data_IF_216841600120
#
_entry.id   IF_216841600120
#
_cell.length_a   1.000
_cell.length_b   1.000
_cell.length_c   1.000
_cell.angle_alpha   90.00
_cell.angle_beta   90.00
_cell.angle_gamma   90.00
#
_symmetry.space_group_name_H-M   'P 1'
#
loop_
_entity.id
_entity.type
_entity.pdbx_description
1 polymer ?
#
# COMPACT_ATOMS: atom_id res chain seq x y z
N UNK A 1 12.81 23.30 5.16
CA UNK A 1 14.32 23.22 5.39
C UNK A 1 14.03 21.62 6.33
N UNK A 2 15.37 21.03 5.74
CA UNK A 2 15.92 20.14 6.96
C UNK A 2 15.57 20.12 7.88
N UNK A 3 15.60 18.69 8.65
CA UNK A 3 15.61 18.48 9.76
C UNK A 3 17.08 18.73 10.62
N UNK A 4 17.84 18.97 11.89
CA UNK A 4 18.79 18.93 12.04
C UNK A 4 19.34 17.65 12.11
N UNK A 5 18.76 16.25 12.82
CA UNK A 5 18.48 14.96 12.09
C UNK A 5 19.22 14.45 10.61
N UNK A 6 18.04 15.30 9.80
CA UNK A 6 18.36 14.77 8.53
C UNK A 6 19.75 14.94 7.98
N UNK A 7 20.78 16.13 8.44
CA UNK A 7 21.20 17.14 8.17
C UNK A 7 22.84 16.01 8.43
N UNK A 8 22.64 15.32 10.14
CA UNK A 8 23.75 14.10 10.77
C UNK A 8 23.39 13.26 10.05
N UNK A 9 22.31 12.62 9.69
CA UNK A 9 22.33 11.35 8.93
C UNK A 9 23.08 11.16 7.93
N UNK A 10 22.71 12.49 6.66
CA UNK A 10 23.49 12.75 5.51
C UNK A 10 25.16 12.97 5.51
N UNK A 11 25.15 13.52 6.78
CA UNK A 11 26.91 13.97 6.77
C UNK A 11 27.49 12.80 7.05
N UNK A 12 26.96 11.77 8.02
CA UNK A 12 27.49 10.42 8.57
C UNK A 12 27.48 9.77 7.30
N UNK A 13 26.28 9.69 7.00
CA UNK A 13 26.59 8.29 5.30
C UNK A 13 27.40 8.81 4.48
N UNK A 14 27.75 10.38 3.83
CA UNK A 14 28.87 10.75 3.18
C UNK A 14 30.38 10.94 3.95
N UNK A 15 30.29 10.47 5.12
CA UNK A 15 31.55 10.73 5.66
C UNK A 15 31.70 8.46 5.73
N UNK A 16 30.95 7.66 5.87
CA UNK A 16 31.15 6.48 5.71
C UNK A 16 31.68 6.01 4.60
N UNK A 17 30.76 6.91 3.01
CA UNK A 17 30.86 6.60 1.60
C UNK A 17 32.08 6.85 1.28
N UNK A 18 32.61 7.91 2.09
CA UNK A 18 34.26 8.38 1.94
C UNK A 18 35.09 7.23 2.00
N UNK A 19 35.41 7.15 3.38
CA UNK A 19 36.22 6.92 4.48
C UNK A 19 36.22 5.08 4.30
N UNK A 20 35.09 4.47 4.61
CA UNK A 20 34.81 2.90 4.58
C UNK A 20 34.53 2.48 3.90
N UNK A 21 33.78 2.89 3.09
CA UNK A 21 33.56 1.45 1.37
C UNK A 21 35.01 1.29 1.00
N UNK A 22 35.32 2.07 0.46
CA UNK A 22 36.91 1.66 0.23
C UNK A 22 37.30 0.75 1.18
N UNK A 23 37.53 -0.41 1.28
CA UNK A 23 37.61 -1.44 2.00
C UNK A 23 39.52 -1.09 2.43
N UNK A 24 39.51 -0.16 2.97
CA UNK A 24 41.21 0.54 3.57
C UNK A 24 40.73 -0.15 4.56
N UNK A 25 42.48 -0.33 4.86
CA UNK A 25 42.83 -1.08 6.72
C UNK A 25 42.11 -0.09 7.85
N UNK A 26 41.94 -0.23 9.22
CA UNK A 26 41.52 0.21 10.00
C UNK A 26 42.53 1.51 10.30
N UNK A 27 43.63 1.32 10.21
CA UNK A 27 44.91 2.37 10.03
C UNK A 27 45.04 2.94 9.42
N UNK A 28 45.08 2.93 8.11
CA UNK A 28 45.21 3.69 6.94
C UNK A 28 43.88 5.12 6.83
N UNK A 29 42.49 4.58 7.82
CA UNK A 29 41.19 5.26 8.20
C UNK A 29 41.53 6.20 8.68
N UNK A 30 42.30 5.97 9.88
CA UNK A 30 42.49 6.52 11.30
C UNK A 30 43.89 7.41 10.99
N UNK A 31 44.88 7.18 10.37
CA UNK A 31 46.07 8.67 9.82
C UNK A 31 45.46 9.45 8.48
N UNK A 32 44.36 9.36 8.43
CA UNK A 32 43.77 10.27 7.40
C UNK A 32 42.58 10.53 7.78
N UNK A 33 42.41 11.56 9.10
CA UNK A 33 40.98 12.53 9.07
C UNK A 33 40.19 12.76 8.26
N UNK A 34 39.00 13.19 8.54
CA UNK A 34 38.54 14.26 7.49
C UNK A 34 38.50 15.62 7.95
N UNK A 35 38.68 16.43 6.99
CA UNK A 35 38.76 17.84 7.46
C UNK A 35 37.85 18.40 8.59
N UNK A 36 38.38 19.20 9.49
CA UNK A 36 37.08 19.96 10.62
C UNK A 36 36.54 18.91 11.35
N UNK A 37 37.24 17.70 11.69
CA UNK A 37 36.91 16.70 12.86
C UNK A 37 38.38 16.46 13.73
N UNK A 38 37.69 16.55 14.99
CA UNK A 38 38.87 16.25 16.00
C UNK A 38 39.36 14.73 16.01
N UNK A 39 40.42 14.62 16.11
CA UNK A 39 41.36 13.33 15.52
C UNK A 39 40.35 12.48 16.98
N UNK A 40 40.01 12.69 18.25
CA UNK A 40 39.55 11.72 19.15
C UNK A 40 37.96 11.35 18.72
N UNK A 41 37.45 12.27 18.12
CA UNK A 41 35.44 12.06 17.45
C UNK A 41 36.19 11.44 16.02
N UNK A 42 36.95 11.44 15.66
CA UNK A 42 37.49 10.20 14.12
C UNK A 42 37.98 9.16 14.25
N UNK A 43 38.90 9.02 15.64
CA UNK A 43 39.01 7.80 16.27
C UNK A 43 37.42 7.07 16.90
N UNK A 44 36.92 7.66 17.50
CA UNK A 44 35.90 6.85 17.99
C UNK A 44 34.69 6.34 16.59
N UNK A 45 34.15 7.08 15.94
CA UNK A 45 33.96 6.99 14.37
C UNK A 45 34.38 6.09 13.90
N UNK A 46 35.29 6.11 13.52
CA UNK A 46 36.45 4.98 12.80
C UNK A 46 36.37 3.17 13.75
N UNK A 47 35.86 3.60 14.93
CA UNK A 47 36.03 2.69 15.95
C UNK A 47 34.52 1.62 15.84
N UNK A 48 33.67 2.97 16.18
CA UNK A 48 32.25 1.81 15.88
C UNK A 48 31.65 1.45 14.96
N UNK A 49 32.30 2.08 13.70
CA UNK A 49 31.95 1.76 12.41
C UNK A 49 33.02 0.56 11.70
N UNK A 50 33.42 0.14 12.49
CA UNK A 50 34.68 -1.03 12.14
C UNK A 50 34.60 -1.76 13.30
N UNK A 51 33.47 -2.31 14.20
CA UNK A 51 33.25 -3.01 14.96
C UNK A 51 32.71 -4.23 14.58
N UNK A 52 32.79 -5.02 14.91
CA UNK A 52 32.42 -6.49 14.38
C UNK A 52 30.95 -6.51 14.98
N UNK A 53 30.32 -5.57 15.87
CA UNK A 53 28.84 -6.40 16.11
C UNK A 53 28.13 -5.39 15.02
N UNK A 54 28.83 -3.70 14.91
CA UNK A 54 27.72 -2.82 13.83
C UNK A 54 27.82 -3.44 12.44
N UNK A 55 29.15 -4.39 11.75
CA UNK A 55 28.86 -4.84 10.91
C UNK A 55 28.08 -6.13 10.77
N UNK A 56 27.93 -6.55 11.92
CA UNK A 56 26.75 -7.56 11.61
C UNK A 56 25.77 -7.43 11.84
N UNK A 57 25.60 -6.16 12.71
CA UNK A 57 24.22 -5.44 12.45
C UNK A 57 23.82 -4.49 11.06
N UNK A 58 24.29 -4.57 10.57
CA UNK A 58 24.01 -3.83 9.23
C UNK A 58 24.00 -4.68 8.49
N UNK A 59 24.62 -5.60 8.34
CA UNK A 59 24.40 -6.93 7.45
C UNK A 59 22.94 -7.41 7.53
N UNK A 60 22.81 -7.86 8.95
CA UNK A 60 21.32 -8.19 9.55
C UNK A 60 20.34 -7.49 9.15
N UNK A 61 20.31 -5.95 9.35
CA UNK A 61 19.29 -4.98 8.76
C UNK A 61 19.15 -4.99 7.36
N UNK A 62 20.11 -5.11 6.65
CA UNK A 62 20.08 -5.20 4.92
C UNK A 62 19.75 -6.57 4.15
N UNK A 63 19.57 -7.58 5.31
CA UNK A 63 18.64 -8.78 4.88
C UNK A 63 17.58 -8.54 5.38
N UNK A 64 17.07 -8.12 6.04
CA UNK A 64 15.94 -7.92 7.15
C UNK A 64 15.05 -6.94 6.16
N UNK A 65 15.45 -5.83 5.39
CA UNK A 65 15.43 -4.76 4.77
C UNK A 65 14.82 -5.59 3.32
N UNK A 66 15.24 -6.23 2.60
CA UNK A 66 15.22 -7.22 1.56
C UNK A 66 14.10 -8.09 1.55
N UNK A 67 14.13 -8.33 2.81
CA UNK A 67 12.79 -9.50 2.92
C UNK A 67 11.40 -8.53 3.06
N UNK A 68 11.38 -7.24 3.76
CA UNK A 68 10.12 -6.13 4.21
C UNK A 68 9.34 -6.05 2.87
N UNK A 69 8.34 -7.26 3.42
CA UNK A 69 6.97 -7.24 2.28
C UNK A 69 6.41 -6.21 2.36
N UNK A 70 6.19 -5.45 3.18
CA UNK A 70 5.19 -4.47 3.81
C UNK A 70 6.01 -2.78 4.21
N UNK A 71 5.07 -2.02 2.93
CA UNK A 71 5.70 -0.37 3.26
C UNK A 71 5.11 0.25 4.28
N UNK A 72 5.59 0.81 5.00
CA UNK A 72 5.43 1.12 6.28
C UNK A 72 4.36 2.63 6.46
N UNK A 73 3.89 2.61 5.64
CA UNK A 73 2.64 4.11 5.20
C UNK A 73 1.85 3.60 6.34
N UNK A 74 1.35 2.48 7.22
CA UNK A 74 0.99 2.91 8.48
C UNK A 74 1.77 2.85 9.77
N UNK A 75 1.47 3.85 10.14
CA UNK A 75 2.57 4.75 11.23
C UNK A 75 2.85 3.77 12.32
N UNK A 76 3.57 4.02 13.04
CA UNK A 76 4.47 3.26 13.88
C UNK A 76 3.47 2.23 15.11
N UNK A 77 2.92 1.64 15.03
CA UNK A 77 1.86 0.71 15.71
C UNK A 77 2.72 -0.62 15.84
N UNK A 78 2.01 -1.31 17.34
CA UNK A 78 2.73 -2.64 17.47
C UNK A 78 2.13 -3.96 16.63
N UNK A 79 2.75 -4.81 16.24
CA UNK A 79 2.60 -6.16 15.96
C UNK A 79 1.09 -6.35 16.57
N UNK A 80 0.79 -6.16 17.65
CA UNK A 80 -0.27 -6.35 18.35
C UNK A 80 -1.66 -5.66 17.91
N UNK A 81 -1.67 -4.35 18.21
CA UNK A 81 -2.28 -3.71 17.63
C UNK A 81 -2.71 -4.13 16.38
N UNK A 82 -1.86 -4.12 15.23
CA UNK A 82 -2.16 -4.77 13.87
C UNK A 82 -2.85 -5.66 13.93
N UNK A 83 -2.83 -6.72 14.72
CA UNK A 83 -3.43 -8.00 14.73
C UNK A 83 -5.16 -7.49 15.36
N UNK A 84 -5.16 -6.98 16.36
CA UNK A 84 -6.92 -6.30 16.62
C UNK A 84 -7.13 -5.50 15.78
N UNK A 85 -6.28 -4.88 14.78
CA UNK A 85 -7.37 -3.61 13.81
C UNK A 85 -7.60 -4.97 12.62
N UNK A 86 -6.53 -5.67 12.05
CA UNK A 86 -6.95 -6.83 11.31
C UNK A 86 -8.55 -7.72 11.84
N UNK A 87 -8.23 -7.99 12.53
CA UNK A 87 -9.11 -8.91 13.58
C UNK A 87 -10.71 -8.13 13.01
N UNK A 88 -10.73 -6.96 14.01
CA UNK A 88 -11.76 -6.10 13.67
C UNK A 88 -12.38 -5.64 12.25
N UNK A 89 -11.25 -5.23 10.97
CA UNK A 89 -11.74 -5.55 9.81
C UNK A 89 -12.76 -6.48 9.09
N UNK A 90 -11.93 -8.07 9.53
CA UNK A 90 -12.45 -9.27 9.43
C UNK A 90 -13.66 -9.18 9.81
N UNK A 91 -13.74 -9.05 10.83
CA UNK A 91 -15.14 -9.10 11.17
C UNK A 91 -16.43 -8.61 10.82
N UNK A 92 -16.06 -7.37 10.49
CA UNK A 92 -17.65 -6.14 9.94
C UNK A 92 -17.27 -5.98 8.09
N UNK A 93 -16.09 -6.94 7.97
CA UNK A 93 -16.15 -7.06 6.08
C UNK A 93 -17.43 -7.25 5.58
N UNK A 94 -17.98 -8.51 6.19
CA UNK A 94 -19.02 -9.02 5.81
C UNK A 94 -20.36 -8.40 5.12
N UNK A 95 -20.82 -7.15 6.56
CA UNK A 95 -21.66 -6.45 6.54
C UNK A 95 -21.38 -5.32 5.53
N UNK A 96 -20.01 -4.88 5.28
CA UNK A 96 -20.05 -3.70 4.64
C UNK A 96 -20.53 -4.29 3.39
N UNK A 97 -19.82 -5.10 3.13
CA UNK A 97 -19.94 -5.94 1.12
C UNK A 97 -21.60 -6.09 0.70
N UNK A 98 -22.16 -6.41 2.31
CA UNK A 98 -23.76 -6.77 1.79
C UNK A 98 -24.31 -5.10 1.65
N UNK A 99 -23.91 -3.85 2.69
CA UNK A 99 -23.88 -2.57 2.37
C UNK A 99 -24.04 -1.96 1.27
N UNK A 100 -23.19 -2.47 0.65
CA UNK A 100 -22.16 -2.35 -0.81
C UNK A 100 -23.45 -2.80 -1.98
N UNK A 101 -23.91 -3.80 -1.43
CA UNK A 101 -23.89 -4.20 -2.98
C UNK A 101 -26.18 -3.67 -2.84
N UNK A 102 -26.47 -3.68 -1.49
CA UNK A 102 -27.81 -3.21 -1.54
C UNK A 102 -28.13 -1.51 -1.54
N UNK A 103 -27.20 -1.00 -1.13
CA UNK A 103 -26.67 0.39 -1.50
C UNK A 103 -26.98 1.21 -3.15
N UNK A 104 -26.42 0.25 -3.54
CA UNK A 104 -26.46 0.29 -5.25
C UNK A 104 -24.27 1.34 -4.96
N UNK A 105 -23.89 1.50 -3.89
CA UNK A 105 -22.97 2.41 -3.86
C UNK A 105 -21.70 1.77 -4.79
N UNK A 106 -21.20 1.92 -5.75
CA UNK A 106 -19.81 1.09 -6.09
C UNK A 106 -18.97 1.44 -5.56
N UNK A 107 -18.62 0.20 -4.75
CA UNK A 107 -17.38 0.08 -4.06
C UNK A 107 -15.96 1.13 -3.80
N UNK A 108 -16.16 1.95 -4.82
CA UNK A 108 -15.04 2.61 -5.06
C UNK A 108 -15.37 4.30 -4.72
N UNK A 109 -16.94 4.29 -3.83
CA UNK A 109 -16.83 5.40 -3.46
C UNK A 109 -17.11 5.89 -2.06
N UNK A 110 -16.11 6.36 -1.34
CA UNK A 110 -15.71 6.99 0.06
C UNK A 110 -15.32 5.72 1.10
N UNK A 111 -14.90 5.95 2.02
CA UNK A 111 -14.70 5.76 3.55
C UNK A 111 -15.63 6.21 3.93
N UNK A 112 -16.87 5.29 4.61
CA UNK A 112 -17.90 5.55 5.17
C UNK A 112 -17.74 5.33 6.69
N UNK A 113 -18.23 6.27 7.57
CA UNK A 113 -17.76 5.82 8.88
C UNK A 113 -17.68 4.92 9.75
N UNK A 114 -18.96 4.26 9.08
CA UNK A 114 -19.49 2.50 9.67
C UNK A 114 -19.03 1.55 9.14
N UNK A 115 -17.93 2.06 8.29
CA UNK A 115 -17.18 0.72 7.03
C UNK A 115 -16.02 -0.37 8.13
N UNK A 116 -15.76 -1.57 7.94
CA UNK A 116 -14.93 -1.69 8.62
C UNK A 116 -13.48 -1.40 8.95
N UNK A 117 -12.90 -0.82 8.04
CA UNK A 117 -11.56 0.28 7.83
C UNK A 117 -12.17 1.52 8.79
N UNK A 118 -13.02 1.97 9.01
CA UNK A 118 -13.84 3.12 10.05
C UNK A 118 -14.10 2.75 11.32
N UNK A 119 -14.09 1.10 11.76
CA UNK A 119 -14.06 0.23 12.72
C UNK A 119 -13.26 0.14 13.68
N UNK A 120 -12.19 -0.46 12.63
CA UNK A 120 -10.76 -0.75 13.44
C UNK A 120 -9.96 0.10 13.30
N UNK A 121 -10.35 1.33 12.34
CA UNK A 121 -8.81 2.74 12.70
C UNK A 121 -9.86 3.82 13.50
N UNK A 122 -11.16 3.58 13.82
CA UNK A 122 -12.06 4.70 14.33
C UNK A 122 -12.20 6.06 13.06
N UNK A 123 -12.49 7.23 13.50
CA UNK A 123 -13.07 8.18 12.67
C UNK A 123 -11.76 8.71 11.81
N UNK A 124 -11.89 8.89 10.32
CA UNK A 124 -10.75 9.63 10.00
C UNK A 124 -10.58 10.97 10.07
N UNK A 125 -9.10 11.26 10.32
CA UNK A 125 -8.59 12.27 10.60
C UNK A 125 -8.13 13.54 9.76
N UNK A 126 -8.68 14.66 9.59
CA UNK A 126 -8.10 16.05 8.50
C UNK A 126 -6.46 15.12 8.27
N UNK A 127 -6.46 15.27 6.71
CA UNK A 127 -5.19 15.17 6.47
C UNK A 127 -3.97 13.37 6.52
N UNK A 128 -4.68 12.57 7.28
CA UNK A 128 -4.36 10.86 6.50
C UNK A 128 -5.66 10.14 6.07
N UNK A 129 -5.61 9.88 4.84
CA UNK A 129 -6.54 9.51 4.24
C UNK A 129 -6.45 7.82 4.16
N UNK A 130 -6.88 7.12 5.06
CA UNK A 130 -7.16 5.69 5.28
C UNK A 130 -6.96 4.73 3.92
N UNK A 131 -7.55 5.00 2.96
CA UNK A 131 -7.08 4.40 1.64
C UNK A 131 -7.62 5.06 0.48
N UNK A 132 -6.58 5.25 -0.41
CA UNK A 132 -7.06 5.28 -2.30
C UNK A 132 -5.74 4.69 -2.55
N UNK A 133 -5.76 3.25 -3.17
CA UNK A 133 -4.71 2.89 -3.93
C UNK A 133 -5.38 1.32 -4.02
N UNK A 134 -5.38 0.71 -5.40
CA UNK A 134 -5.51 -0.80 -6.07
C UNK A 134 -3.92 -1.26 -5.85
N UNK A 135 -3.49 -1.20 -4.03
CA UNK A 135 -2.34 -1.72 -3.98
C UNK A 135 -2.93 -3.24 -3.29
N UNK A 136 -1.71 -4.20 -3.00
CA UNK A 136 -1.72 -5.55 -2.20
C UNK A 136 -2.39 -5.00 -1.36
N UNK A 137 -3.51 -5.49 -1.10
CA UNK A 137 -4.18 -6.17 0.25
C UNK A 137 -3.22 -6.93 0.98
N UNK A 138 -3.22 -6.53 2.24
CA UNK A 138 -2.48 -6.93 3.44
C UNK A 138 -2.30 -8.64 3.76
N UNK A 139 -3.55 -9.37 2.92
CA UNK A 139 -3.97 -10.50 3.02
C UNK A 139 -2.60 -11.36 2.19
N UNK A 140 -2.27 -11.10 1.10
CA UNK A 140 -1.20 -11.52 0.33
C UNK A 140 0.04 -11.80 1.48
N UNK A 141 0.40 -10.73 2.81
CA UNK A 141 1.44 -10.76 3.14
C UNK A 141 1.60 -11.57 4.47
N UNK A 142 0.51 -12.24 5.17
CA UNK A 142 0.53 -12.70 6.16
C UNK A 142 0.46 -14.34 5.84
N UNK A 143 0.05 -15.13 4.73
CA UNK A 143 0.30 -16.24 4.82
C UNK A 143 -0.87 -17.48 5.28
N UNK A 144 -2.35 -16.86 5.03
CA UNK A 144 -2.88 -17.62 5.71
C UNK A 144 -3.67 -17.78 5.00
N UNK A 145 -3.69 -18.83 3.73
CA UNK A 145 -4.62 -19.13 2.67
C UNK A 145 -6.36 -19.29 3.73
N UNK A 146 -7.30 -18.52 3.35
CA UNK A 146 -8.46 -18.35 3.60
C UNK A 146 -9.35 -18.05 2.54
N UNK A 147 -8.69 -18.34 0.89
CA UNK A 147 -9.85 -17.39 -0.09
C UNK A 147 -10.38 -16.49 0.08
N UNK A 148 -9.24 -15.13 -0.09
CA UNK A 148 -9.67 -13.43 -0.03
C UNK A 148 -9.81 -13.52 -1.74
N UNK A 149 -10.08 -14.25 -2.30
CA UNK A 149 -10.23 -14.17 -4.09
C UNK A 149 -11.28 -13.64 -4.27
N UNK A 150 -12.32 -13.21 -3.58
CA UNK A 150 -14.18 -12.70 -3.55
C UNK A 150 -13.62 -11.27 -4.29
N UNK A 151 -12.93 -10.38 -3.94
CA UNK A 151 -12.63 -9.06 -3.94
C UNK A 151 -12.40 -8.82 -5.42
N UNK A 152 -11.95 -9.34 -6.64
CA UNK A 152 -11.03 -8.96 -7.41
C UNK A 152 -11.55 -9.32 -8.93
N UNK A 153 -12.51 -9.82 -9.17
CA UNK A 153 -13.05 -10.45 -10.51
C UNK A 153 -14.81 -9.71 -10.62
N UNK A 154 -15.23 -9.11 -9.39
CA UNK A 154 -16.76 -9.12 -10.41
C UNK A 154 -17.04 -7.51 -11.48
N UNK A 155 -15.94 -6.45 -11.16
CA UNK A 155 -15.79 -5.36 -12.27
C UNK A 155 -16.66 -6.20 -13.40
N UNK A 156 -15.21 -7.05 -14.05
CA UNK A 156 -15.04 -6.96 -15.51
C UNK A 156 -16.43 -7.79 -16.29
N UNK A 157 -16.66 -8.98 -15.54
CA UNK A 157 -17.65 -9.43 -16.09
C UNK A 157 -19.22 -8.95 -15.81
N UNK A 158 -19.42 -8.29 -14.75
CA UNK A 158 -20.72 -7.88 -14.19
C UNK A 158 -20.87 -6.55 -15.46
N UNK A 159 -19.72 -5.85 -15.42
CA UNK A 159 -19.91 -4.75 -16.88
C UNK A 159 -20.37 -5.01 -18.24
N UNK A 160 -19.35 -6.42 -18.82
CA UNK A 160 -19.59 -6.83 -19.61
C UNK A 160 -20.70 -7.29 -19.97
N UNK A 161 -21.99 -7.79 -18.86
CA UNK A 161 -23.04 -8.41 -19.20
C UNK A 161 -24.34 -7.31 -19.45
N UNK A 162 -23.75 -6.45 -18.26
CA UNK A 162 -24.90 -4.95 -18.67
C UNK A 162 -24.78 -4.56 -20.11
N UNK A 163 -23.36 -4.24 -20.46
CA UNK A 163 -23.16 -3.81 -21.91
C UNK A 163 -24.10 -4.57 -22.98
N UNK A 164 -23.33 -6.14 -22.90
CA UNK A 164 -24.25 -7.18 -23.77
C UNK A 164 -25.91 -7.15 -23.68
N UNK A 165 -26.47 -6.74 -21.92
CA UNK A 165 -27.84 -6.51 -22.19
C UNK A 165 -28.63 -5.17 -22.97
N UNK A 166 -27.42 -4.00 -22.60
CA UNK A 166 -28.09 -3.03 -23.62
C UNK A 166 -28.08 -2.78 -24.51
N UNK A 167 -27.09 -3.51 -25.47
CA UNK A 167 -27.65 -4.21 -27.01
C UNK A 167 -28.75 -5.10 -27.68
N UNK A 168 -28.65 -5.26 -26.59
CA UNK A 168 -30.36 -6.38 -26.90
C UNK A 168 -31.37 -6.11 -26.86
N UNK A 169 -31.60 -4.34 -25.68
CA UNK A 169 -32.58 -4.05 -25.94
C UNK A 169 -32.84 -3.64 -26.72
N UNK A 170 -31.84 -2.71 -26.87
CA UNK A 170 -31.81 -1.83 -28.46
C UNK A 170 -32.29 -2.45 -29.09
N UNK A 171 -31.69 -3.89 -29.65
CA UNK A 171 -32.40 -4.51 -30.32
C UNK A 171 -33.78 -4.93 -30.82
N UNK A 172 -34.05 -5.18 -29.73
CA UNK A 172 -35.43 -5.76 -29.47
C UNK A 172 -36.51 -4.30 -30.08
N UNK A 173 -35.85 -3.13 -29.45
CA UNK A 173 -36.66 -2.17 -29.42
C UNK A 173 -36.79 -1.72 -31.36
N UNK A 174 -35.90 -1.98 -31.97
CA UNK A 174 -35.58 -1.45 -33.55
C UNK A 174 -36.75 -2.80 -33.81
N UNK A 175 -36.91 -4.11 -33.38
CA UNK A 175 -37.97 -4.74 -33.71
C UNK A 175 -39.37 -4.55 -33.81
N UNK A 176 -39.70 -4.21 -32.75
CA UNK A 176 -40.94 -3.86 -32.18
C UNK A 176 -41.17 -2.16 -32.71
N UNK A 177 -40.15 -1.24 -33.45
CA UNK A 177 -40.86 -0.34 -34.08
C UNK A 177 -40.65 -0.24 -35.57
N UNK A 178 -40.45 -1.65 -36.21
CA UNK A 178 -40.13 -1.95 -37.64
C UNK A 178 -41.52 -2.81 -37.80
N UNK A 179 -41.96 -3.60 -36.42
CA UNK A 179 -43.20 -4.34 -36.67
C UNK A 179 -44.80 -3.49 -36.77
N UNK A 180 -44.64 -2.15 -35.68
CA UNK A 180 -45.27 -1.02 -35.74
C UNK A 180 -45.66 -0.96 -37.11
N UNK A 181 -44.46 -0.12 -37.84
CA UNK A 181 -44.71 0.38 -39.06
C UNK A 181 -45.09 -0.39 -40.33
N UNK A 182 -44.97 -1.95 -40.64
CA UNK A 182 -45.24 -2.98 -41.19
C UNK A 182 -47.18 -3.19 -40.65
N UNK A 183 -47.37 -3.09 -39.33
CA UNK A 183 -48.63 -3.34 -38.98
C UNK A 183 -49.45 -2.17 -39.61
N UNK A 184 -48.79 -0.36 -39.23
CA UNK A 184 -49.51 0.39 -39.87
C UNK A 184 -50.10 0.62 -41.57
N UNK A 185 -48.93 0.43 -42.57
CA UNK A 185 -48.44 -0.06 -43.53
C UNK A 185 -50.01 -1.04 -44.12
N UNK A 186 -50.03 -2.43 -43.73
CA UNK A 186 -51.08 -3.53 -43.55
C UNK A 186 -52.79 -2.78 -43.48
N UNK A 187 -52.94 -1.64 -42.19
CA UNK A 187 -54.01 -1.38 -41.99
C UNK A 187 -54.36 -0.40 -42.52
N UNK A 188 -53.55 0.18 -43.73
CA UNK A 188 -53.87 0.90 -44.44
C UNK A 188 -54.50 0.25 -46.53
N UNK A 189 -54.29 -1.02 -46.69
CA UNK A 189 -54.70 -2.02 -47.63
C UNK A 189 -55.91 -2.72 -47.24
#
# INVERSE_FOLDING_TARGET
MSTLGERWRTYTYRLRFKHLYPNKSKEDILANPSPGLDYTNWTAFVHHYKEDKMKKQSLANTKNRKNLKVSHAGSSVSNARRGRQMDKISEHLPQDQENVTTSGVSSKVFAHPNDAIGKAYGAEHSGRVHGLGTGICPYSVFGTSRHFTGFMNSSGSSQQQVEDLKKYVQTLELKISGYEETNKQLAHT
#
